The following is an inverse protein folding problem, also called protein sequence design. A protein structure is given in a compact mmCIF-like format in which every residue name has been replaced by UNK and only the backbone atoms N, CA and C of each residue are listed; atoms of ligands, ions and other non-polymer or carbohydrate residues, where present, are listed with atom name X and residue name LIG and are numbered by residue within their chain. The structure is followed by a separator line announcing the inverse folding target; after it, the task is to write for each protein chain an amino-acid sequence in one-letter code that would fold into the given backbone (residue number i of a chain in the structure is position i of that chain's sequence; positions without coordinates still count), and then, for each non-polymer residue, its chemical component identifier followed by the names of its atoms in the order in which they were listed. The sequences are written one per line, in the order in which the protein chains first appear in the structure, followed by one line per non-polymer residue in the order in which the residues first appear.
data_IF_151988581846
#
_entry.id   IF_151988581846
#
_cell.length_a   1.000
_cell.length_b   1.000
_cell.length_c   1.000
_cell.angle_alpha   90.00
_cell.angle_beta   90.00
_cell.angle_gamma   90.00
#
_symmetry.space_group_name_H-M   'P 1'
#
loop_
_entity.id
_entity.type
_entity.pdbx_description
1 polymer ?
#
# COMPACT_ATOMS: atom_id res chain seq x y z
N UNK A 1 -8.86 10.40 -17.15
CA UNK A 1 -8.19 10.65 -15.83
C UNK A 1 -8.10 8.58 -15.70
N UNK A 2 -6.23 8.78 -15.04
CA UNK A 2 -6.30 7.62 -14.63
C UNK A 2 -6.27 7.85 -13.42
N UNK A 3 -6.94 6.29 -12.99
CA UNK A 3 -6.54 5.78 -11.73
C UNK A 3 -5.94 6.01 -10.95
N UNK A 4 -6.47 5.61 -9.64
CA UNK A 4 -5.35 6.65 -8.51
C UNK A 4 -4.78 5.63 -7.43
N UNK A 5 -3.51 5.25 -7.49
CA UNK A 5 -2.79 4.05 -6.69
C UNK A 5 -2.22 4.16 -5.62
N UNK A 6 -2.62 4.09 -4.92
CA UNK A 6 -0.95 4.39 -3.66
C UNK A 6 -0.55 3.17 -3.22
N UNK A 7 0.86 3.10 -3.35
CA UNK A 7 1.73 2.47 -3.33
C UNK A 7 2.32 2.41 -2.04
N UNK A 8 1.78 1.05 -1.09
CA UNK A 8 2.56 0.39 0.14
C UNK A 8 3.71 0.14 -0.22
N UNK A 9 4.51 0.27 1.27
CA UNK A 9 6.09 0.50 1.28
C UNK A 9 6.52 -0.95 1.14
N UNK A 10 5.51 -2.54 1.28
CA UNK A 10 6.36 -3.80 0.58
C UNK A 10 6.20 -3.86 -1.16
N UNK A 11 5.70 -2.85 -1.86
CA UNK A 11 5.84 -2.94 -2.89
C UNK A 11 7.29 -2.22 -3.59
N UNK A 12 7.39 -0.68 -3.07
CA UNK A 12 8.69 -0.46 -3.43
C UNK A 12 9.92 -1.55 -2.75
N UNK A 13 9.63 -2.00 -1.30
CA UNK A 13 11.05 -3.01 -1.05
C UNK A 13 10.85 -4.27 -2.05
N UNK A 14 9.85 -4.04 -2.59
CA UNK A 14 10.34 -5.59 -3.66
C UNK A 14 11.15 -5.50 -4.95
N UNK A 15 10.82 -4.23 -5.39
CA UNK A 15 11.43 -3.00 -6.26
C UNK A 15 12.84 -2.98 -6.47
N UNK A 16 12.65 -3.04 -5.03
CA UNK A 16 14.63 -2.74 -4.87
C UNK A 16 15.53 -3.57 -3.60
N UNK A 17 15.30 -4.29 -3.82
CA UNK A 17 15.68 -5.60 -2.61
C UNK A 17 16.54 -6.38 -3.97
N UNK A 18 17.30 -7.64 -3.50
CA UNK A 18 17.72 -8.33 -4.42
C UNK A 18 17.07 -9.53 -4.57
N UNK A 19 17.37 -10.13 -5.30
CA UNK A 19 16.45 -11.29 -5.85
C UNK A 19 16.56 -12.20 -4.41
N UNK A 20 14.91 -12.65 -3.95
CA UNK A 20 15.02 -13.62 -2.79
C UNK A 20 15.26 -15.15 -3.64
N UNK A 21 15.82 -16.00 -2.29
CA UNK A 21 16.26 -17.27 -2.71
C UNK A 21 15.01 -18.38 -2.18
N UNK A 22 13.70 -18.03 -2.10
CA UNK A 22 12.58 -18.39 -1.30
C UNK A 22 12.09 -17.75 -2.76
N UNK A 23 11.28 -19.27 -3.41
CA UNK A 23 10.62 -18.98 -4.85
C UNK A 23 9.23 -18.09 -5.26
N UNK A 24 8.55 -18.49 -4.21
CA UNK A 24 7.08 -17.21 -3.51
C UNK A 24 7.89 -16.25 -3.65
N UNK A 25 8.72 -15.43 -3.19
CA UNK A 25 9.24 -14.71 -3.05
C UNK A 25 9.31 -14.02 -4.07
N UNK A 26 10.62 -14.55 -4.81
CA UNK A 26 11.15 -14.65 -6.09
C UNK A 26 10.21 -13.98 -7.02
N UNK A 27 9.15 -15.01 -7.19
CA UNK A 27 7.89 -14.81 -8.45
C UNK A 27 6.71 -13.67 -7.76
N UNK A 28 6.66 -13.14 -6.65
CA UNK A 28 5.80 -12.01 -6.29
C UNK A 28 6.85 -10.70 -6.80
N UNK A 29 8.32 -10.63 -6.54
CA UNK A 29 9.55 -9.61 -6.81
C UNK A 29 9.30 -9.44 -8.54
N UNK A 30 9.27 -10.71 -8.80
CA UNK A 30 9.21 -10.37 -10.69
C UNK A 30 7.76 -9.69 -11.00
N UNK A 31 6.36 -10.29 -10.66
CA UNK A 31 5.28 -9.84 -10.54
C UNK A 31 5.36 -8.16 -10.46
N UNK A 32 6.23 -8.05 -9.93
CA UNK A 32 6.11 -6.44 -9.21
C UNK A 32 6.88 -5.62 -10.18
N UNK A 33 7.82 -6.38 -10.55
CA UNK A 33 9.09 -5.55 -11.61
C UNK A 33 8.34 -5.81 -12.50
N UNK A 34 7.04 -6.17 -13.66
CA UNK A 34 6.49 -6.56 -14.44
C UNK A 34 5.25 -5.40 -14.76
N UNK A 35 4.78 -5.48 -13.47
CA UNK A 35 3.72 -4.37 -13.17
C UNK A 35 4.42 -2.84 -13.23
N UNK A 36 5.56 -3.08 -12.98
CA UNK A 36 6.14 -1.27 -12.40
C UNK A 36 7.08 -1.23 -13.50
N UNK A 37 7.00 -1.41 -14.33
CA UNK A 37 7.73 -1.49 -15.75
C UNK A 37 6.88 -1.38 -16.83
N UNK A 38 6.07 -1.90 -16.92
CA UNK A 38 4.74 -2.01 -17.97
C UNK A 38 3.65 -1.05 -17.58
N UNK A 39 3.48 -1.04 -16.37
CA UNK A 39 1.66 -0.90 -16.25
C UNK A 39 1.98 0.56 -15.38
N UNK A 40 2.67 1.02 -14.57
CA UNK A 40 2.82 1.91 -14.02
C UNK A 40 2.25 3.15 -14.49
N UNK A 41 2.79 3.40 -15.74
CA UNK A 41 2.26 4.53 -16.45
C UNK A 41 0.59 4.51 -16.62
N UNK A 42 0.37 3.31 -16.36
CA UNK A 42 -1.60 3.70 -16.48
C UNK A 42 -2.79 4.19 -15.15
N UNK A 43 -1.41 4.87 -14.60
CA UNK A 43 -1.94 5.06 -13.18
C UNK A 43 -1.23 6.37 -12.58
N UNK A 44 -2.19 7.11 -11.98
CA UNK A 44 -1.86 8.55 -10.69
C UNK A 44 -1.25 7.84 -9.81
N UNK A 45 0.55 7.29 -9.13
CA UNK A 45 1.05 6.80 -8.12
C UNK A 45 0.81 7.55 -6.87
N UNK A 46 0.82 7.17 -6.03
CA UNK A 46 0.75 8.38 -4.81
C UNK A 46 1.55 7.34 -3.25
N UNK A 47 2.03 8.10 -2.75
CA UNK A 47 2.69 7.51 -1.39
C UNK A 47 2.71 8.36 -0.46
N UNK A 48 2.84 8.15 0.83
CA UNK A 48 2.70 8.85 2.15
C UNK A 48 3.62 9.25 2.58
N UNK A 49 3.50 10.10 3.78
CA UNK A 49 4.84 10.37 4.81
C UNK A 49 4.77 9.03 5.71
N UNK A 50 4.06 7.47 5.92
CA UNK A 50 4.21 6.70 6.34
C UNK A 50 5.15 5.87 5.41
N UNK A 51 4.56 5.68 4.14
CA UNK A 51 5.39 5.00 2.99
C UNK A 51 7.20 5.31 3.46
N UNK A 52 7.27 6.97 3.15
CA UNK A 52 8.68 7.44 3.04
C UNK A 52 9.33 6.84 4.73
N UNK A 53 9.03 6.84 5.56
CA UNK A 53 9.19 6.65 7.00
C UNK A 53 9.50 5.12 6.97
N UNK A 54 8.92 3.78 6.45
CA UNK A 54 9.11 2.93 6.44
C UNK A 54 10.07 2.50 5.42
N UNK A 55 10.15 3.00 4.25
CA UNK A 55 11.21 2.32 3.20
C UNK A 55 12.42 3.35 3.67
N UNK A 56 12.81 4.39 4.41
CA UNK A 56 13.60 4.99 4.90
C UNK A 56 14.65 4.31 6.09
N UNK A 57 13.81 3.26 6.84
CA UNK A 57 14.26 2.64 8.14
C UNK A 57 15.44 1.50 7.45
N UNK A 58 16.15 0.80 8.77
CA UNK A 58 17.23 0.27 7.69
C UNK A 58 18.94 0.58 7.38
N UNK A 59 18.90 -0.36 6.55
CA UNK A 59 20.48 -0.27 5.74
C UNK A 59 20.19 1.60 5.15
N UNK A 60 21.11 2.02 5.50
CA UNK A 60 21.39 3.92 4.56
C UNK A 60 21.09 3.42 3.23
N UNK A 61 22.01 2.90 2.89
CA UNK A 61 22.38 3.06 1.03
C UNK A 61 21.02 2.59 0.51
N UNK A 62 20.61 1.24 1.12
CA UNK A 62 18.98 0.66 0.44
C UNK A 62 18.08 1.46 0.56
N UNK A 63 18.06 2.42 1.57
CA UNK A 63 17.08 3.26 2.52
C UNK A 63 16.90 4.60 0.74
N UNK A 64 18.02 4.78 1.18
CA UNK A 64 18.49 5.85 -0.02
C UNK A 64 17.86 6.13 -1.46
N UNK A 65 17.84 4.40 -2.04
CA UNK A 65 17.39 3.78 -3.46
C UNK A 65 15.37 3.73 -3.08
N UNK A 66 15.31 3.46 -2.12
CA UNK A 66 14.05 3.31 -1.99
C UNK A 66 13.24 4.53 -1.67
N UNK A 67 13.57 5.56 -1.22
CA UNK A 67 13.50 6.87 -1.25
C UNK A 67 13.42 7.32 -2.51
N UNK A 68 14.51 7.22 -3.09
CA UNK A 68 14.47 7.79 -4.33
C UNK A 68 13.43 7.48 -5.57
N UNK A 69 13.27 6.21 -5.55
CA UNK A 69 12.44 5.33 -5.92
C UNK A 69 10.52 6.30 -5.81
N UNK A 70 10.68 6.53 -4.39
CA UNK A 70 9.22 6.49 -4.06
C UNK A 70 8.40 7.97 -4.62
N UNK A 71 9.77 8.45 -4.28
CA UNK A 71 9.98 10.18 -4.34
C UNK A 71 9.69 10.47 -6.06
N UNK A 72 10.07 9.80 -6.92
CA UNK A 72 9.98 10.36 -8.36
C UNK A 72 9.26 9.49 -9.14
N UNK A 73 8.79 8.60 -8.62
CA UNK A 73 7.54 7.67 -9.34
C UNK A 73 6.47 8.22 -8.91
N UNK A 74 5.84 8.69 -7.40
CA UNK A 74 4.67 9.08 -6.96
C UNK A 74 4.70 10.34 -6.15
N UNK A 75 3.32 10.91 -6.43
CA UNK A 75 3.45 12.10 -5.39
C UNK A 75 2.79 11.75 -4.03
N UNK A 76 3.04 12.61 -3.24
CA UNK A 76 2.82 12.30 -1.73
C UNK A 76 1.56 12.90 -0.97
N UNK A 77 1.35 11.97 -0.65
CA UNK A 77 0.05 12.11 0.22
C UNK A 77 0.05 12.46 1.81
N UNK A 78 -0.55 13.64 2.51
CA UNK A 78 -0.29 13.98 3.94
C UNK A 78 -0.92 13.06 4.88
N UNK A 79 -0.47 12.79 6.11
CA UNK A 79 -0.90 12.06 6.94
C UNK A 79 -1.62 13.12 8.12
N UNK A 80 -3.08 13.04 7.76
CA UNK A 80 -3.79 13.97 8.62
C UNK A 80 -4.38 13.36 9.49
N UNK A 81 -5.23 14.18 10.74
CA UNK A 81 -5.84 13.67 11.70
C UNK A 81 -7.23 12.77 11.25
N UNK A 82 -7.55 12.98 10.01
CA UNK A 82 -8.58 11.92 9.67
C UNK A 82 -8.02 10.49 9.48
N UNK A 83 -7.14 10.13 9.09
CA UNK A 83 -6.02 9.42 8.50
C UNK A 83 -5.72 8.25 9.65
N UNK A 84 -5.38 9.47 10.81
CA UNK A 84 -5.24 8.40 12.08
C UNK A 84 -6.67 8.34 13.30
N UNK A 85 -7.37 9.20 12.87
CA UNK A 85 -8.94 8.44 13.38
C UNK A 85 -9.76 7.56 12.72
N UNK A 86 -9.45 7.40 11.69
CA UNK A 86 -9.59 6.33 10.79
C UNK A 86 -8.88 5.03 11.13
N UNK A 87 -7.81 5.19 11.20
CA UNK A 87 -7.03 4.12 11.52
C UNK A 87 -7.09 3.48 12.38
N UNK A 88 -7.62 3.96 13.83
CA UNK A 88 -7.69 3.42 14.88
C UNK A 88 -8.67 2.70 14.72
N UNK A 89 -9.78 3.20 14.56
CA UNK A 89 -11.26 2.88 14.30
C UNK A 89 -11.25 0.82 13.41
N UNK A 90 -10.08 1.26 12.27
CA UNK A 90 -10.45 0.05 11.50
C UNK A 90 -9.25 -1.07 12.46
N UNK A 91 -8.12 -0.30 13.21
CA UNK A 91 -7.24 -1.11 14.10
C UNK A 91 -8.70 -2.17 15.08
N UNK A 92 -9.14 -0.77 16.13
CA UNK A 92 -10.09 -1.57 17.02
C UNK A 92 -11.03 -2.62 16.67
N UNK A 93 -11.89 -1.97 15.36
CA UNK A 93 -13.07 -2.87 15.21
C UNK A 93 -12.87 -3.96 14.21
N UNK A 94 -12.16 -4.16 13.73
CA UNK A 94 -11.64 -5.54 13.11
C UNK A 94 -11.03 -6.49 14.16
N UNK A 95 -10.96 -6.32 15.39
CA UNK A 95 -10.33 -7.05 16.06
C UNK A 95 -8.84 -7.38 16.11
N UNK A 96 -7.75 -6.79 15.28
CA UNK A 96 -6.36 -6.88 14.79
C UNK A 96 -5.46 -6.49 16.15
N UNK A 97 -4.34 -7.08 16.07
CA UNK A 97 -3.49 -6.92 16.83
C UNK A 97 -2.91 -5.49 17.13
N UNK A 98 -2.52 -4.85 18.12
CA UNK A 98 -1.59 -3.97 18.15
C UNK A 98 -0.50 -3.18 16.93
N UNK A 99 0.34 -4.20 16.92
CA UNK A 99 1.24 -4.10 15.34
C UNK A 99 0.63 -4.04 13.97
N UNK A 100 -0.56 -4.43 14.26
CA UNK A 100 -1.18 -4.24 12.63
C UNK A 100 -1.49 -2.58 12.77
N UNK A 101 -1.12 -1.51 13.67
CA UNK A 101 -1.72 -0.16 13.80
C UNK A 101 -1.03 0.45 12.50
N UNK A 102 0.12 0.74 11.64
CA UNK A 102 0.83 0.92 10.50
C UNK A 102 0.14 0.69 9.49
N UNK A 103 -0.37 -0.99 9.30
CA UNK A 103 -1.75 -1.65 8.35
C UNK A 103 -2.35 -0.49 8.36
N UNK A 104 -3.27 -0.45 9.46
CA UNK A 104 -4.30 -0.18 9.23
C UNK A 104 -4.39 0.97 8.77
N UNK A 105 -3.47 2.31 9.31
CA UNK A 105 -3.20 3.36 8.90
C UNK A 105 -2.59 3.70 7.31
N UNK A 106 -1.90 3.25 6.41
CA UNK A 106 -2.37 2.93 4.89
C UNK A 106 -3.66 2.42 4.51
N UNK A 107 -4.44 1.66 5.18
CA UNK A 107 -5.82 1.46 4.50
C UNK A 107 -6.71 2.52 4.88
N UNK A 108 -6.53 3.47 6.19
CA UNK A 108 -7.36 4.77 6.34
C UNK A 108 -6.59 5.84 5.36
N UNK A 109 -5.48 5.99 4.87
CA UNK A 109 -4.71 7.35 4.55
C UNK A 109 -5.38 6.83 2.95
N UNK A 110 -5.64 5.50 2.16
CA UNK A 110 -6.01 5.54 0.91
C UNK A 110 -7.35 6.03 0.58
N UNK A 111 -8.07 5.79 2.13
CA UNK A 111 -9.58 5.59 1.90
C UNK A 111 -10.24 7.08 1.68
N UNK A 112 -9.12 8.49 3.10
CA UNK A 112 -9.76 9.55 3.24
C UNK A 112 -8.57 10.53 2.06
N UNK A 113 -7.97 10.06 0.93
CA UNK A 113 -7.43 10.49 -0.04
C UNK A 113 -8.24 9.95 -1.06
N UNK A 114 -9.48 9.03 -1.00
CA UNK A 114 -10.03 9.08 -2.39
C UNK A 114 -9.15 8.14 -3.42
N UNK A 115 -8.19 7.27 -2.95
CA UNK A 115 -7.32 5.93 -3.99
C UNK A 115 -8.33 5.18 -4.62
N UNK A 116 -8.35 4.93 -5.79
CA UNK A 116 -8.92 3.33 -6.33
C UNK A 116 -8.30 2.32 -5.87
N UNK A 117 -7.48 2.14 -5.69
CA UNK A 117 -6.43 1.31 -5.30
C UNK A 117 -5.10 1.42 -4.17
N UNK A 118 -5.10 0.15 -3.39
CA UNK A 118 -4.27 0.03 -2.54
C UNK A 118 -3.26 -0.86 -2.45
N UNK A 119 -2.32 -0.88 -3.05
CA UNK A 119 -0.96 -1.28 -3.95
C UNK A 119 -0.15 -2.01 -2.74
N UNK A 120 -0.15 -3.24 -2.43
CA UNK A 120 0.35 -3.82 -1.37
C UNK A 120 0.80 -5.68 -1.45
N UNK A 121 1.84 -6.01 -0.86
CA UNK A 121 2.00 -7.38 -0.56
C UNK A 121 1.90 -7.86 0.51
N UNK A 122 1.03 -7.08 1.82
CA UNK A 122 0.76 -6.84 3.02
C UNK A 122 -0.83 -7.67 2.93
N UNK A 123 -0.62 -9.38 2.50
CA UNK A 123 -1.58 -10.22 2.31
C UNK A 123 -2.75 -10.37 3.52
N UNK A 124 -1.74 -10.02 5.07
CA UNK A 124 -2.02 -10.60 6.50
C UNK A 124 -3.06 -9.27 6.69
N UNK A 125 -2.80 -8.58 6.58
CA UNK A 125 -3.55 -7.27 7.39
C UNK A 125 -4.24 -6.28 6.39
N UNK A 126 -3.73 -6.10 4.87
CA UNK A 126 -4.08 -5.29 4.59
C UNK A 126 -5.06 -5.91 3.13
N UNK A 127 -4.35 -6.80 2.33
CA UNK A 127 -4.96 -7.45 1.05
C UNK A 127 -5.45 -8.63 1.16
N UNK A 128 -6.46 -9.11 2.19
CA UNK A 128 -6.94 -10.00 2.94
C UNK A 128 -8.03 -10.15 2.85
N UNK A 129 -8.88 -11.14 2.01
CA UNK A 129 -10.00 -10.94 1.62
C UNK A 129 -11.40 -11.32 2.79
N UNK A 130 -10.56 -11.62 3.99
CA UNK A 130 -11.38 -12.42 5.23
C UNK A 130 -11.51 -10.58 5.70
N UNK A 131 -10.58 -9.82 6.10
CA UNK A 131 -10.91 -8.61 6.56
C UNK A 131 -11.66 -7.45 5.57
N UNK A 132 -11.37 -7.59 4.51
CA UNK A 132 -12.00 -6.79 3.80
C UNK A 132 -13.57 -6.12 3.91
N UNK A 133 -13.93 -7.59 4.08
CA UNK A 133 -15.71 -6.78 4.13
C UNK A 133 -16.28 -5.80 6.08
N UNK A 134 -14.83 -5.94 6.41
CA UNK A 134 -14.88 -5.17 7.91
C UNK A 134 -14.32 -4.11 7.70
N UNK A 135 -13.54 -3.61 6.80
CA UNK A 135 -13.11 -2.56 6.78
C UNK A 135 -13.39 -1.66 5.91
N UNK A 136 -13.90 -2.57 4.68
CA UNK A 136 -15.25 -2.11 3.67
C UNK A 136 -16.39 -0.89 4.62
N UNK A 137 -17.02 -2.03 5.62
CA UNK A 137 -17.98 -1.40 6.64
C UNK A 137 -17.68 -0.20 7.02
N UNK A 138 -16.53 -0.05 7.68
CA UNK A 138 -15.58 0.64 8.70
C UNK A 138 -15.77 2.12 7.94
N UNK A 139 -14.98 2.12 6.55
CA UNK A 139 -15.21 2.80 5.98
C UNK A 139 -16.19 3.42 5.38
N UNK A 140 -17.08 2.88 5.12
CA UNK A 140 -18.53 3.81 4.78
C UNK A 140 -19.16 4.15 5.95
N UNK A 141 -19.07 3.91 7.07
CA UNK A 141 -19.96 4.31 8.45
C UNK A 141 -18.76 5.72 9.03
N UNK A 142 -17.71 5.86 8.36
CA UNK A 142 -16.84 6.80 8.35
C UNK A 142 -17.51 7.89 6.82
N UNK A 143 -18.06 7.74 6.00
CA UNK A 143 -18.59 8.26 4.67
C UNK A 143 -17.50 8.02 3.42
N UNK A 144 -16.63 7.42 3.60
CA UNK A 144 -15.42 7.10 2.95
C UNK A 144 -15.83 5.95 1.62
N UNK A 145 -15.32 5.97 0.44
CA UNK A 145 -15.35 4.63 -0.15
C UNK A 145 -14.13 3.90 0.30
N UNK A 146 -14.23 2.43 -0.29
CA UNK A 146 -13.19 1.68 0.47
C UNK A 146 -12.52 1.33 -1.29
N UNK A 147 -11.49 1.46 -0.63
CA UNK A 147 -9.79 1.52 -1.79
C UNK A 147 -10.55 -0.09 -2.27
N UNK A 148 -9.88 -0.28 -3.43
CA UNK A 148 -9.42 -2.15 -3.98
C UNK A 148 -7.94 -2.24 -3.52
N UNK A 149 -7.82 -3.03 -2.01
CA UNK A 149 -6.79 -3.94 -1.72
C UNK A 149 -6.47 -4.93 -2.80
N UNK A 150 -5.27 -4.37 -3.21
CA UNK A 150 -5.01 -5.63 -4.19
C UNK A 150 -3.13 -5.51 -3.93
N UNK A 151 -2.94 -7.39 -4.45
CA UNK A 151 -1.62 -7.39 -4.84
C UNK A 151 -1.11 -6.72 -6.26
N UNK A 152 0.21 -6.89 -6.85
CA UNK A 152 0.33 -6.38 -8.18
C UNK A 152 -0.27 -6.95 -8.80
N UNK A 153 -0.37 -8.49 -8.77
CA UNK A 153 -0.74 -9.91 -10.45
C UNK A 153 -1.98 -9.37 -10.34
N UNK A 154 -3.21 -9.15 -9.06
CA UNK A 154 -4.33 -8.80 -8.96
C UNK A 154 -4.76 -7.66 -9.88
N UNK A 155 -4.01 -5.97 -9.81
CA UNK A 155 -4.28 -5.13 -10.56
C UNK A 155 -4.29 -5.34 -11.67
N UNK A 156 -2.77 -6.01 -12.57
CA UNK A 156 -2.53 -6.45 -14.02
C UNK A 156 -3.99 -7.46 -14.64
N UNK A 157 -5.08 -7.72 -13.82
CA UNK A 157 -5.45 -8.76 -14.35
C UNK A 157 -6.96 -7.79 -14.61
N UNK A 158 -7.33 -6.59 -14.63
CA UNK A 158 -8.05 -5.30 -14.96
C UNK A 158 -7.24 -4.64 -15.97
N UNK A 159 -6.65 -4.89 -16.55
CA UNK A 159 -6.04 -4.04 -17.76
C UNK A 159 -5.97 -4.61 -19.11
#
# INVERSE_FOLDING_TARGET
MKPKVYVESSVISYLTSRQSRDLITAANQEMTQVWWNHHRHDFDLYVSQLVLLEVGAGDPGAAQNRIALASRAARKLDLTRECSLLGRSLLRESGLPKKANRDTLHVAIAAVHQMDFLLTWNCRHIANAVLFSRFSAIMSSWGYASPVLCTPPQLLEHL
#
